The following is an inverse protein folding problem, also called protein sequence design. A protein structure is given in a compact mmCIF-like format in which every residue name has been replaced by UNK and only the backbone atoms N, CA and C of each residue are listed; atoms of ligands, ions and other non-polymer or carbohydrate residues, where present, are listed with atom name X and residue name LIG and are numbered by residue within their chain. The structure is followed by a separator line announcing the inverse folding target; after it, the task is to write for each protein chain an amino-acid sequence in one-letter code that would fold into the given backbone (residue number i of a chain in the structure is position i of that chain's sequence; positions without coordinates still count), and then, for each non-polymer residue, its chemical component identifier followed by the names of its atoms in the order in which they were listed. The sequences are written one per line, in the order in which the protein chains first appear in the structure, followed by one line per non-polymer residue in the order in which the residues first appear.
data_IF_544245762384
#
_entry.id   IF_544245762384
#
_cell.length_a   1.000
_cell.length_b   1.000
_cell.length_c   1.000
_cell.angle_alpha   90.00
_cell.angle_beta   90.00
_cell.angle_gamma   90.00
#
_symmetry.space_group_name_H-M   'P 1'
#
loop_
_entity.id
_entity.type
_entity.pdbx_description
1 polymer ?
#
# COMPACT_ATOMS: atom_id res chain seq x y z
N UNK A 1 -11.77 1.50 -13.03
CA UNK A 1 -11.31 2.84 -12.46
C UNK A 1 -10.19 2.77 -13.51
N UNK A 2 -9.91 4.17 -14.20
CA UNK A 2 -8.72 4.36 -14.89
C UNK A 2 -7.02 4.15 -14.28
N UNK A 3 -6.07 3.78 -14.92
CA UNK A 3 -4.67 3.15 -14.41
C UNK A 3 -3.82 4.57 -13.70
N UNK A 4 -4.40 5.65 -14.09
CA UNK A 4 -4.21 7.06 -13.45
C UNK A 4 -4.56 6.80 -11.81
N UNK A 5 -6.29 6.83 -11.98
CA UNK A 5 -6.20 6.26 -10.59
C UNK A 5 -5.63 5.66 -9.62
N UNK A 6 -5.29 3.90 -10.38
CA UNK A 6 -4.37 3.29 -9.60
C UNK A 6 -3.32 3.48 -9.02
N UNK A 7 -2.84 4.36 -9.83
CA UNK A 7 -1.91 4.94 -9.63
C UNK A 7 -1.47 6.33 -8.49
N UNK A 8 -2.76 7.23 -9.17
CA UNK A 8 -2.66 7.85 -7.76
C UNK A 8 -3.29 7.47 -5.96
N UNK A 9 -3.95 6.49 -5.86
CA UNK A 9 -4.24 5.65 -5.20
C UNK A 9 -2.78 5.33 -4.17
N UNK A 10 -2.02 4.51 -5.23
CA UNK A 10 -0.98 3.83 -4.43
C UNK A 10 0.48 4.72 -4.61
N UNK A 11 -0.01 6.04 -4.73
CA UNK A 11 1.27 7.05 -4.54
C UNK A 11 2.15 6.33 -5.27
N UNK A 12 1.74 5.60 -6.85
CA UNK A 12 3.01 6.05 -7.76
C UNK A 12 2.81 6.83 -8.56
N UNK A 13 1.87 7.90 -8.51
CA UNK A 13 1.84 9.21 -9.06
C UNK A 13 1.14 10.51 -8.04
N UNK A 14 1.26 11.67 -8.04
CA UNK A 14 0.82 12.90 -7.16
C UNK A 14 -0.14 13.40 -8.16
N UNK A 15 -0.38 12.90 -9.17
CA UNK A 15 -1.28 13.76 -10.57
C UNK A 15 -2.90 13.10 -10.08
N UNK A 16 -3.38 14.49 -9.81
CA UNK A 16 -5.23 13.81 -9.74
C UNK A 16 -5.53 13.67 -11.05
N UNK A 17 -6.06 12.54 -11.06
CA UNK A 17 -6.84 12.80 -12.58
C UNK A 17 -8.01 13.24 -12.68
N UNK A 18 -8.25 13.56 -14.01
CA UNK A 18 -9.14 14.26 -14.81
C UNK A 18 -10.71 13.67 -14.15
N UNK A 19 -11.38 14.69 -13.88
CA UNK A 19 -12.86 14.25 -13.14
C UNK A 19 -12.86 14.04 -12.24
N UNK A 20 -11.80 13.86 -11.36
CA UNK A 20 -11.61 13.34 -9.87
C UNK A 20 -11.59 14.66 -8.72
N UNK A 21 -12.21 14.58 -7.71
CA UNK A 21 -12.32 15.60 -6.74
C UNK A 21 -10.43 15.04 -5.32
N UNK A 22 -9.61 16.01 -5.71
CA UNK A 22 -8.58 15.60 -5.02
C UNK A 22 -8.68 15.22 -3.24
N UNK A 23 -9.58 15.93 -2.40
CA UNK A 23 -9.73 15.23 -1.03
C UNK A 23 -10.59 14.25 -1.24
N UNK A 24 -11.50 13.52 -2.27
CA UNK A 24 -11.96 12.23 -2.10
C UNK A 24 -10.69 11.35 -2.40
N UNK A 25 -9.59 11.53 -3.49
CA UNK A 25 -8.71 10.84 -3.73
C UNK A 25 -7.92 10.68 -2.47
N UNK A 26 -7.79 11.36 -2.05
CA UNK A 26 -6.45 11.58 -0.67
C UNK A 26 -7.18 10.27 0.40
N UNK A 27 -8.53 10.79 0.35
CA UNK A 27 -9.24 9.39 1.51
C UNK A 27 -8.94 7.89 0.61
N UNK A 28 -9.16 8.30 -0.32
CA UNK A 28 -9.05 6.62 -0.99
C UNK A 28 -7.84 6.22 -0.85
N UNK A 29 -6.35 6.90 -1.26
CA UNK A 29 -5.05 6.54 -1.09
C UNK A 29 -4.83 6.13 0.98
N UNK A 30 -5.73 7.04 1.55
CA UNK A 30 -5.07 6.62 2.92
C UNK A 30 -6.04 5.32 3.21
N UNK A 31 -6.63 4.70 2.72
CA UNK A 31 -8.05 3.77 2.86
C UNK A 31 -6.85 2.51 2.32
N UNK A 32 -6.68 2.50 0.99
CA UNK A 32 -5.54 1.55 0.62
C UNK A 32 -4.27 1.61 1.05
N UNK A 33 -4.14 2.58 1.92
CA UNK A 33 -2.94 1.93 3.09
C UNK A 33 -3.14 1.91 4.04
N UNK A 34 -4.01 2.44 4.70
CA UNK A 34 -4.78 1.74 6.01
C UNK A 34 -4.69 -0.02 5.94
N UNK A 35 -5.94 -0.09 4.86
CA UNK A 35 -6.10 -1.62 4.45
C UNK A 35 -4.65 -2.30 4.32
N UNK A 36 -3.87 -2.14 3.87
CA UNK A 36 -2.68 -2.75 3.42
C UNK A 36 -1.83 -3.18 4.87
N UNK A 37 -2.05 -1.92 5.65
CA UNK A 37 -1.71 -1.71 7.08
C UNK A 37 -1.78 -2.88 8.21
N UNK A 38 -3.22 -2.79 8.06
CA UNK A 38 -3.55 -3.46 9.20
C UNK A 38 -3.75 -4.97 8.77
N UNK A 39 -3.88 -5.47 7.39
CA UNK A 39 -3.75 -6.97 6.97
C UNK A 39 -2.15 -7.18 7.29
N UNK A 40 -0.91 -6.65 6.98
CA UNK A 40 0.54 -7.22 6.88
C UNK A 40 0.59 -7.14 8.28
N UNK A 41 -0.46 -6.35 9.51
CA UNK A 41 -0.21 -6.32 10.71
C UNK A 41 -1.04 -7.73 11.23
N UNK A 42 -1.82 -7.92 10.68
CA UNK A 42 -2.48 -8.93 11.70
C UNK A 42 -1.88 -10.46 11.07
N UNK A 43 -0.90 -10.62 10.35
CA UNK A 43 0.09 -11.68 9.44
C UNK A 43 1.30 -11.20 9.95
N UNK A 44 1.76 -10.74 10.24
CA UNK A 44 2.97 -9.95 10.95
C UNK A 44 2.90 -9.35 12.24
N UNK A 45 2.47 -9.32 13.02
CA UNK A 45 2.29 -7.97 14.23
C UNK A 45 3.84 -7.91 14.90
N UNK A 46 4.72 -8.70 14.68
CA UNK A 46 6.25 -8.47 15.03
C UNK A 46 6.71 -7.67 14.61
N UNK A 47 6.59 -7.52 13.22
CA UNK A 47 7.71 -6.58 12.28
C UNK A 47 6.99 -5.42 12.35
N UNK A 48 6.00 -4.81 12.63
CA UNK A 48 5.53 -3.30 13.64
C UNK A 48 6.30 -3.26 14.88
N UNK A 49 5.98 -3.80 15.24
CA UNK A 49 6.86 -4.12 16.78
C UNK A 49 8.28 -3.49 16.85
N UNK A 50 8.84 -4.24 15.76
CA UNK A 50 10.68 -4.11 15.74
C UNK A 50 10.80 -3.22 15.14
N UNK A 51 10.49 -2.65 14.28
CA UNK A 51 10.67 -1.56 13.29
C UNK A 51 10.01 0.02 13.82
N UNK A 52 8.76 -0.11 14.67
CA UNK A 52 8.77 1.26 15.06
C UNK A 52 7.50 1.39 14.42
N UNK A 53 7.06 2.75 14.21
CA UNK A 53 5.77 3.58 13.73
C UNK A 53 5.97 4.14 12.56
N UNK A 54 7.00 4.93 12.54
CA UNK A 54 8.11 5.74 11.39
C UNK A 54 8.66 4.53 10.52
N UNK A 55 9.35 3.58 10.49
CA UNK A 55 9.84 2.58 9.71
C UNK A 55 8.51 1.74 9.25
N UNK A 56 7.43 1.34 9.79
CA UNK A 56 6.50 0.37 9.36
C UNK A 56 6.16 1.34 8.61
N UNK A 57 5.17 2.89 9.05
CA UNK A 57 4.52 3.70 7.75
C UNK A 57 5.33 4.01 6.37
N UNK A 58 6.61 3.36 6.34
CA UNK A 58 7.60 3.82 5.35
C UNK A 58 7.66 2.29 4.25
N UNK A 59 7.29 1.41 5.00
CA UNK A 59 7.42 0.12 4.53
C UNK A 59 6.21 -0.22 3.95
N UNK A 60 4.87 0.03 4.78
CA UNK A 60 3.45 0.24 4.09
C UNK A 60 3.45 0.64 2.58
N UNK A 61 3.71 2.17 2.89
CA UNK A 61 3.95 3.04 1.59
C UNK A 61 4.71 2.22 0.51
N UNK A 62 5.63 1.95 0.79
CA UNK A 62 6.71 1.58 -0.41
C UNK A 62 6.33 0.01 -0.85
N UNK A 63 5.44 -0.87 0.11
CA UNK A 63 4.64 -1.80 -0.46
C UNK A 63 3.37 -1.78 -1.23
N UNK A 64 3.17 -0.65 -0.74
CA UNK A 64 1.59 -0.07 -1.56
C UNK A 64 2.19 0.28 -2.79
N UNK A 65 3.23 1.08 -2.99
CA UNK A 65 3.54 1.39 -4.48
C UNK A 65 4.16 0.52 -5.56
N UNK A 66 5.17 -0.49 -4.37
CA UNK A 66 5.91 -1.25 -5.63
C UNK A 66 5.46 -2.66 -6.08
N UNK A 67 4.86 -3.02 -5.32
CA UNK A 67 4.00 -4.43 -4.67
C UNK A 67 3.44 -4.92 -6.38
N UNK A 68 3.25 -5.80 -6.55
CA UNK A 68 2.94 -6.63 -7.93
C UNK A 68 1.58 -7.16 -7.66
N UNK A 69 0.69 -6.60 -5.92
CA UNK A 69 -0.20 -6.54 -5.34
C UNK A 69 -1.49 -6.51 -6.77
N UNK A 70 -2.44 -7.00 -7.28
CA UNK A 70 -3.15 -7.36 -8.65
C UNK A 70 -4.52 -7.70 -7.54
N UNK A 71 -4.66 -8.36 -5.99
CA UNK A 71 -5.91 -8.94 -5.70
C UNK A 71 -6.73 -8.07 -5.63
N UNK A 72 -7.91 -8.38 -5.72
CA UNK A 72 -9.36 -7.06 -5.09
C UNK A 72 -9.30 -7.77 -3.47
N UNK A 73 -8.75 -8.87 -3.13
CA UNK A 73 -9.18 -9.21 -1.67
C UNK A 73 -7.99 -9.26 -0.65
N UNK A 74 -7.98 -8.29 0.37
CA UNK A 74 -6.77 -7.84 1.15
C UNK A 74 -6.36 -9.44 2.09
N UNK A 75 -6.97 -10.68 2.02
CA UNK A 75 -6.50 -11.66 2.26
C UNK A 75 -5.11 -12.45 1.37
N UNK A 76 -5.05 -11.81 0.50
CA UNK A 76 -4.37 -12.36 -0.55
C UNK A 76 -2.96 -11.43 -0.22
N UNK A 77 -3.07 -10.40 0.49
CA UNK A 77 -1.56 -9.37 0.61
C UNK A 77 -0.64 -9.88 1.44
N UNK A 78 -0.59 -11.15 1.74
CA UNK A 78 0.30 -11.39 2.84
C UNK A 78 1.52 -12.12 1.99
N UNK A 79 1.19 -13.12 0.99
CA UNK A 79 1.84 -13.23 -0.13
C UNK A 79 2.78 -12.77 -0.76
N UNK A 80 1.96 -11.19 -1.01
CA UNK A 80 2.30 -10.31 -2.28
C UNK A 80 3.37 -9.75 -1.17
N UNK A 81 3.06 -9.39 -0.02
CA UNK A 81 4.20 -9.04 1.08
C UNK A 81 5.45 -9.26 1.32
N UNK A 82 5.65 -10.61 1.08
CA UNK A 82 6.66 -11.89 1.07
C UNK A 82 7.48 -10.96 -0.43
N UNK A 83 6.80 -11.61 -1.21
CA UNK A 83 7.52 -11.57 -2.51
C UNK A 83 8.20 -9.93 -2.88
N UNK A 84 7.23 -8.71 -1.90
CA UNK A 84 8.01 -7.47 -2.22
C UNK A 84 9.22 -7.30 -1.33
N UNK A 85 9.21 -7.78 0.00
CA UNK A 85 10.16 -7.92 0.35
C UNK A 85 11.07 -8.65 0.05
N UNK A 86 11.43 -9.91 -0.50
CA UNK A 86 12.51 -10.79 -1.29
C UNK A 86 12.88 -9.74 -2.45
N UNK A 87 12.10 -8.72 -3.28
CA UNK A 87 12.94 -8.06 -4.61
C UNK A 87 13.67 -6.60 -3.88
N UNK A 88 13.03 -6.75 -2.54
CA UNK A 88 13.73 -4.95 -1.92
C UNK A 88 14.99 -5.14 -0.61
N UNK A 89 14.99 -6.64 -0.59
CA UNK A 89 16.56 -6.96 0.29
C UNK A 89 17.48 -7.58 -0.31
N UNK A 90 17.23 -7.41 -1.58
CA UNK A 90 18.64 -8.13 -2.53
C UNK A 90 19.81 -6.96 -3.25
#
# INVERSE_FOLDING_TARGET
MSDAFYDYVRGRSDVVPEGHNERGLQAYRHLVWLGASQMVESHFPEVRRELGEDAWRALIAAFVRDSRWQSHYYGDLKDDFLAFLAEHTA
#
